data_IF_465610103323
#
_entry.id   IF_465610103323
#
_cell.length_a   1.000
_cell.length_b   1.000
_cell.length_c   1.000
_cell.angle_alpha   90.00
_cell.angle_beta   90.00
_cell.angle_gamma   90.00
#
_symmetry.space_group_name_H-M   'P 1'
#
loop_
_entity.id
_entity.type
_entity.pdbx_description
1 polymer ?
#
# COMPACT_ATOMS: atom_id res chain seq x y z
N UNK A 1 10.06 69.68 56.99
CA UNK A 1 9.47 70.04 55.61
C UNK A 1 8.60 69.74 54.81
N UNK A 2 7.72 70.46 54.91
CA UNK A 2 6.28 69.31 53.71
C UNK A 2 5.98 70.25 52.96
N UNK A 3 6.97 70.23 51.76
CA UNK A 3 6.39 70.64 50.46
C UNK A 3 5.26 69.79 49.90
N UNK A 4 4.00 70.47 49.88
CA UNK A 4 2.97 70.15 49.40
C UNK A 4 3.26 70.88 47.93
N UNK A 5 3.73 70.29 46.71
CA UNK A 5 3.79 70.22 45.44
C UNK A 5 2.49 70.29 45.38
N UNK A 6 2.11 71.28 44.39
CA UNK A 6 0.68 70.94 43.87
C UNK A 6 0.46 70.69 42.90
N UNK A 7 -0.60 69.67 43.03
CA UNK A 7 -0.86 68.72 41.82
C UNK A 7 -1.01 69.46 40.36
N UNK A 8 -0.43 68.97 39.12
CA UNK A 8 -0.68 70.07 37.84
C UNK A 8 -1.21 69.22 37.02
N UNK A 9 -2.12 69.55 36.11
CA UNK A 9 -2.84 68.74 35.15
C UNK A 9 -1.82 68.49 34.14
N UNK A 10 -1.65 67.20 33.70
CA UNK A 10 -0.54 66.56 32.55
C UNK A 10 -0.59 67.03 31.76
N UNK A 11 -2.15 67.67 31.25
CA UNK A 11 -2.06 68.28 29.72
C UNK A 11 -2.18 69.15 28.98
N UNK A 12 -2.32 70.34 30.09
CA UNK A 12 -2.33 72.08 30.06
C UNK A 12 -1.58 72.55 31.38
N UNK A 13 -0.96 71.89 32.43
CA UNK A 13 0.23 72.39 33.12
C UNK A 13 -0.50 72.96 34.47
N UNK A 14 -1.94 74.00 33.95
CA UNK A 14 -2.41 74.69 35.21
C UNK A 14 -2.81 73.89 36.59
N UNK A 15 -2.81 74.53 37.52
CA UNK A 15 -2.90 74.26 38.86
C UNK A 15 -4.20 74.34 39.13
N UNK A 16 -5.50 73.77 38.61
CA UNK A 16 -6.78 74.09 38.71
C UNK A 16 -7.81 72.90 38.49
N UNK A 17 -8.26 72.43 40.19
CA UNK A 17 -9.77 71.34 39.85
C UNK A 17 -9.37 69.61 39.21
N UNK A 18 -8.13 69.31 40.29
CA UNK A 18 -6.84 68.01 39.43
C UNK A 18 -8.21 66.74 39.99
N UNK A 19 -8.67 66.41 38.80
CA UNK A 19 -9.49 64.98 38.65
C UNK A 19 -8.07 63.47 38.21
N UNK A 20 -8.11 62.29 38.83
CA UNK A 20 -7.57 61.17 38.70
C UNK A 20 -8.33 60.58 37.69
N UNK A 21 -7.97 59.87 36.30
CA UNK A 21 -8.12 59.15 35.91
C UNK A 21 -7.94 57.71 36.27
N UNK A 22 -9.11 57.19 36.87
CA UNK A 22 -8.85 55.46 37.43
C UNK A 22 -8.19 54.57 35.96
N UNK A 23 -8.73 54.76 34.84
CA UNK A 23 -8.24 54.09 33.82
C UNK A 23 -6.53 54.08 33.24
N UNK A 24 -6.45 55.65 33.46
CA UNK A 24 -5.01 56.17 32.64
C UNK A 24 -3.66 56.18 33.87
N UNK A 25 -4.66 56.52 34.99
CA UNK A 25 -3.91 57.20 36.20
C UNK A 25 -3.43 58.29 35.88
N UNK A 26 -3.69 59.35 34.39
CA UNK A 26 -3.54 60.19 34.30
C UNK A 26 -4.08 61.89 35.46
N UNK A 27 -3.49 62.76 36.28
CA UNK A 27 -4.02 64.01 36.63
C UNK A 27 -4.23 65.01 35.95
N UNK A 28 -5.82 64.99 35.43
CA UNK A 28 -5.76 66.37 34.55
C UNK A 28 -7.09 67.24 34.98
N UNK A 29 -6.97 68.25 34.63
CA UNK A 29 -7.85 68.95 35.21
C UNK A 29 -9.47 68.71 34.01
N UNK A 30 -10.68 69.70 34.91
CA UNK A 30 -11.86 69.19 34.64
C UNK A 30 -12.18 69.32 33.18
N UNK A 31 -11.64 70.67 32.35
CA UNK A 31 -11.50 70.03 31.08
C UNK A 31 -10.57 69.25 30.13
N UNK A 32 -9.61 69.35 30.61
CA UNK A 32 -8.73 68.03 30.00
C UNK A 32 -9.04 66.54 30.37
N UNK A 33 -9.86 66.12 31.41
CA UNK A 33 -10.35 65.45 31.96
C UNK A 33 -12.27 65.02 30.65
N UNK A 34 -12.89 66.46 30.40
CA UNK A 34 -13.79 66.13 29.62
C UNK A 34 -13.24 65.88 28.04
N UNK A 35 -12.29 66.21 27.74
CA UNK A 35 -11.57 66.49 26.57
C UNK A 35 -11.00 64.51 26.34
N UNK A 36 -10.33 64.33 27.55
CA UNK A 36 -10.07 63.03 27.23
C UNK A 36 -11.20 61.62 27.34
N UNK A 37 -12.36 62.15 28.21
CA UNK A 37 -13.46 61.63 27.95
C UNK A 37 -14.07 61.18 26.86
N UNK A 38 -14.29 62.29 26.02
CA UNK A 38 -14.59 62.55 24.25
C UNK A 38 -13.51 61.39 23.28
N UNK A 39 -12.31 61.74 23.77
CA UNK A 39 -11.38 60.67 22.75
C UNK A 39 -11.88 59.63 23.47
N UNK A 40 -11.82 59.28 24.64
CA UNK A 40 -12.07 58.31 24.93
C UNK A 40 -13.74 57.08 24.19
N UNK A 41 -14.52 58.09 24.29
CA UNK A 41 -15.67 58.11 23.37
C UNK A 41 -15.57 57.78 21.56
N UNK A 42 -14.42 58.56 21.39
CA UNK A 42 -14.53 58.29 19.63
C UNK A 42 -13.75 56.63 19.49
N UNK A 43 -12.54 56.39 20.42
CA UNK A 43 -12.44 55.42 20.80
C UNK A 43 -13.41 53.81 20.88
N UNK A 44 -14.16 54.14 21.55
CA UNK A 44 -15.35 53.20 21.65
C UNK A 44 -15.77 52.49 20.47
N UNK A 45 -16.02 54.16 19.76
CA UNK A 45 -17.30 54.12 18.50
C UNK A 45 -16.85 53.16 17.64
N UNK A 46 -15.39 53.47 17.52
CA UNK A 46 -14.61 52.54 16.78
C UNK A 46 -14.79 51.40 17.09
N UNK A 47 -14.22 50.63 18.39
CA UNK A 47 -14.62 49.47 18.79
C UNK A 47 -15.96 48.99 18.50
N UNK A 48 -17.06 49.90 18.65
CA UNK A 48 -18.50 49.44 18.21
C UNK A 48 -18.37 49.12 16.71
N UNK A 49 -17.66 50.17 16.08
CA UNK A 49 -17.74 50.14 14.47
C UNK A 49 -17.22 48.17 14.25
N UNK A 50 -16.04 48.26 14.64
CA UNK A 50 -14.93 47.02 14.23
C UNK A 50 -15.76 45.89 14.33
N UNK A 51 -16.63 46.21 15.49
CA UNK A 51 -17.48 44.73 16.07
C UNK A 51 -18.58 44.15 15.35
N UNK A 52 -19.27 45.38 14.83
CA UNK A 52 -20.35 45.60 14.39
C UNK A 52 -19.54 45.24 12.56
N UNK A 53 -18.92 45.55 11.84
CA UNK A 53 -18.05 45.04 10.68
C UNK A 53 -17.91 43.66 10.95
N UNK A 54 -17.04 43.05 11.97
CA UNK A 54 -17.15 41.57 11.93
C UNK A 54 -18.20 40.47 12.14
N UNK A 55 -19.10 41.20 13.10
CA UNK A 55 -20.74 40.76 13.08
C UNK A 55 -21.36 40.87 11.88
N UNK A 56 -21.17 41.61 10.91
CA UNK A 56 -21.97 41.76 9.68
C UNK A 56 -21.01 40.55 8.62
N UNK A 57 -19.54 40.35 8.62
CA UNK A 57 -19.00 39.30 7.96
C UNK A 57 -19.23 37.85 8.18
N UNK A 58 -19.71 37.34 9.33
CA UNK A 58 -20.00 36.71 9.74
C UNK A 58 -21.31 36.22 9.80
N UNK A 59 -22.55 37.32 9.94
CA UNK A 59 -23.44 37.26 9.72
C UNK A 59 -24.30 36.66 7.92
N UNK A 60 -23.74 37.35 7.29
CA UNK A 60 -23.44 37.28 5.88
C UNK A 60 -23.10 36.35 5.52
N UNK A 61 -24.32 34.96 4.79
CA UNK A 61 -24.23 33.50 3.78
C UNK A 61 -22.54 34.19 2.97
N UNK A 62 -21.60 33.91 3.54
CA UNK A 62 -20.74 33.93 2.23
C UNK A 62 -20.78 32.95 1.35
N UNK A 63 -21.88 33.31 0.07
CA UNK A 63 -22.16 32.57 -0.76
C UNK A 63 -20.34 31.99 -1.80
N UNK A 64 -19.75 32.99 -1.41
CA UNK A 64 -18.37 32.83 -2.05
C UNK A 64 -17.77 31.91 -0.87
N UNK A 65 -17.26 30.82 -1.30
CA UNK A 65 -15.71 30.05 -0.53
C UNK A 65 -14.93 30.85 -0.82
N UNK A 66 -14.49 31.80 -0.87
CA UNK A 66 -13.43 32.88 -0.55
C UNK A 66 -12.16 32.25 0.60
N UNK A 67 -12.71 31.74 1.33
CA UNK A 67 -11.68 31.26 2.39
C UNK A 67 -10.35 30.73 1.82
N UNK A 68 -9.10 30.83 1.94
CA UNK A 68 -7.89 30.34 1.49
C UNK A 68 -7.92 28.73 1.45
N UNK A 69 -8.10 28.37 2.73
CA UNK A 69 -7.99 26.97 2.84
C UNK A 69 -9.35 26.42 1.60
N UNK A 70 -10.58 26.68 1.89
CA UNK A 70 -11.74 26.43 0.29
C UNK A 70 -11.12 25.92 -1.35
N UNK A 71 -10.61 27.41 -1.56
CA UNK A 71 -9.69 27.33 -2.59
C UNK A 71 -8.83 26.29 -2.44
N UNK A 72 -8.08 25.94 -1.59
CA UNK A 72 -6.84 25.11 -1.47
C UNK A 72 -7.26 23.55 -1.68
N UNK A 73 -8.56 23.77 -1.27
CA UNK A 73 -9.60 21.85 -1.40
C UNK A 73 -9.71 22.10 -2.64
N UNK A 74 -10.45 23.12 -3.23
CA UNK A 74 -10.96 22.96 -4.61
C UNK A 74 -9.52 22.83 -5.51
N UNK A 75 -8.26 23.47 -5.80
CA UNK A 75 -6.92 23.18 -6.27
C UNK A 75 -6.55 21.42 -6.14
N UNK A 76 -6.75 21.09 -4.60
CA UNK A 76 -6.47 19.65 -4.59
C UNK A 76 -7.08 18.96 -4.92
N UNK A 77 -8.74 18.69 -5.10
CA UNK A 77 -9.89 18.44 -5.94
C UNK A 77 -9.32 18.22 -7.48
N UNK A 78 -9.28 19.41 -7.65
CA UNK A 78 -8.51 19.54 -9.41
C UNK A 78 -7.50 18.74 -10.11
N UNK A 79 -6.64 18.84 -9.06
CA UNK A 79 -5.06 18.23 -9.29
C UNK A 79 -5.55 16.58 -9.18
N UNK A 80 -6.23 16.00 -8.07
CA UNK A 80 -7.05 14.44 -8.07
C UNK A 80 -7.67 13.79 -9.21
N UNK A 81 -8.17 14.64 -9.68
CA UNK A 81 -8.69 14.57 -10.81
C UNK A 81 -8.31 13.96 -12.12
N UNK A 82 -7.44 15.62 -11.86
CA UNK A 82 -6.22 15.32 -13.15
C UNK A 82 -5.53 14.25 -13.27
N UNK A 83 -4.94 13.81 -12.06
CA UNK A 83 -3.71 12.58 -11.65
C UNK A 83 -4.79 11.38 -12.62
N UNK A 84 -6.04 11.04 -11.68
CA UNK A 84 -6.78 9.97 -12.27
C UNK A 84 -6.94 9.65 -13.87
N UNK A 85 -7.61 11.23 -14.15
CA UNK A 85 -7.49 11.08 -15.65
C UNK A 85 -6.36 10.42 -16.40
N UNK A 86 -5.06 11.05 -15.74
CA UNK A 86 -4.04 10.76 -16.56
C UNK A 86 -3.29 9.10 -16.58
N UNK A 87 -3.89 9.03 -15.40
CA UNK A 87 -3.20 7.07 -14.76
C UNK A 87 -4.03 6.34 -15.83
N UNK A 88 -5.52 6.71 -16.13
CA UNK A 88 -6.57 6.24 -17.06
C UNK A 88 -5.79 6.24 -18.03
N UNK A 89 -5.63 7.32 -18.77
CA UNK A 89 -4.72 7.48 -20.27
C UNK A 89 -3.66 6.79 -20.39
N UNK A 90 -3.29 7.11 -19.84
CA UNK A 90 -1.70 5.60 -19.60
C UNK A 90 -2.04 4.22 -20.19
N UNK A 91 -2.74 3.72 -18.85
CA UNK A 91 -3.45 2.23 -18.84
C UNK A 91 -4.29 2.06 -20.58
N UNK A 92 -4.82 3.07 -20.81
CA UNK A 92 -5.70 2.87 -22.37
C UNK A 92 -3.99 2.69 -23.55
N UNK A 93 -3.11 3.50 -23.24
CA UNK A 93 -2.26 3.53 -24.40
C UNK A 93 -0.69 2.34 -24.03
N UNK A 94 -1.11 1.85 -22.40
CA UNK A 94 -0.31 0.19 -22.67
C UNK A 94 -1.24 -0.72 -23.12
N UNK A 95 -2.78 -0.23 -22.69
CA UNK A 95 -3.61 -1.77 -23.52
C UNK A 95 -3.56 -1.68 -25.02
N UNK A 96 -3.28 -0.29 -25.26
CA UNK A 96 -3.26 -0.53 -27.01
C UNK A 96 -1.83 -0.77 -27.63
N UNK A 97 -1.16 -0.60 -26.68
CA UNK A 97 0.61 -0.70 -27.31
C UNK A 97 0.87 -2.53 -27.39
N UNK A 98 0.01 -2.86 -25.99
CA UNK A 98 0.42 -5.00 -25.98
C UNK A 98 -0.52 -5.30 -27.27
N UNK A 99 -1.86 -4.76 -27.31
CA UNK A 99 -2.55 -4.95 -28.18
C UNK A 99 -1.98 -5.18 -29.77
N UNK A 100 -1.23 -3.87 -30.17
CA UNK A 100 -0.55 -3.81 -31.06
C UNK A 100 0.67 -4.87 -31.38
N UNK A 101 1.46 -4.57 -30.12
CA UNK A 101 2.63 -6.22 -29.99
C UNK A 101 2.17 -7.17 -30.66
N UNK A 102 0.63 -7.96 -29.80
CA UNK A 102 -0.33 -8.94 -30.48
C UNK A 102 -0.42 -8.84 -31.57
N UNK A 103 -0.93 -8.05 -32.54
CA UNK A 103 -1.59 -7.78 -33.71
C UNK A 103 -1.10 -8.72 -34.34
N UNK A 104 0.86 -8.52 -34.73
CA UNK A 104 1.83 -8.85 -35.58
C UNK A 104 2.03 -10.39 -35.55
N UNK A 105 1.71 -10.90 -34.12
CA UNK A 105 1.63 -12.46 -33.46
C UNK A 105 0.10 -12.94 -34.55
N UNK A 106 -0.45 -12.49 -34.16
CA UNK A 106 -1.91 -12.87 -34.53
C UNK A 106 -1.85 -12.67 -36.37
N UNK A 107 -1.38 -11.86 -37.10
CA UNK A 107 -1.14 -11.59 -38.38
C UNK A 107 -0.43 -13.11 -38.73
N UNK A 108 0.37 -13.24 -38.02
CA UNK A 108 1.81 -14.29 -38.20
C UNK A 108 1.10 -15.46 -38.11
N UNK A 109 0.32 -15.96 -37.33
CA UNK A 109 -0.83 -16.80 -37.59
C UNK A 109 -1.85 -16.70 -38.02
N UNK A 110 -2.50 -16.41 -38.65
CA UNK A 110 -4.00 -16.05 -40.01
C UNK A 110 -2.74 -15.94 -41.09
N UNK A 111 -1.49 -15.86 -41.34
CA UNK A 111 -0.66 -16.27 -42.47
C UNK A 111 -0.48 -17.65 -42.80
N UNK A 112 0.11 -18.05 -41.39
CA UNK A 112 0.22 -19.43 -41.31
C UNK A 112 -1.30 -20.48 -41.94
N UNK A 113 -2.40 -20.32 -41.20
CA UNK A 113 -3.60 -20.88 -41.33
C UNK A 113 -4.05 -20.47 -42.94
N UNK A 114 -3.71 -19.59 -43.68
CA UNK A 114 -4.17 -18.86 -44.54
C UNK A 114 -3.27 -20.31 -46.33
N UNK A 115 -1.86 -20.06 -45.53
CA UNK A 115 -0.70 -21.15 -46.48
C UNK A 115 -1.20 -22.74 -46.35
N UNK A 116 -1.70 -23.20 -45.29
CA UNK A 116 -2.47 -24.18 -45.25
C UNK A 116 -3.86 -25.15 -45.95
N UNK A 117 -4.35 -23.82 -45.81
CA UNK A 117 -5.58 -23.62 -46.48
C UNK A 117 -5.26 -23.39 -48.20
N UNK A 118 -4.58 -22.97 -48.46
CA UNK A 118 -4.21 -22.38 -50.15
C UNK A 118 -3.46 -24.41 -50.66
N UNK A 119 -2.54 -24.29 -49.45
CA UNK A 119 -1.93 -25.67 -50.18
C UNK A 119 -2.91 -27.06 -50.14
N UNK A 120 -4.00 -26.81 -49.13
CA UNK A 120 -4.50 -27.98 -48.98
C UNK A 120 -5.65 -28.32 -50.55
N UNK A 121 -6.09 -27.08 -50.62
CA UNK A 121 -6.53 -26.65 -51.95
C UNK A 121 -5.86 -26.88 -53.32
N UNK A 122 -4.38 -26.40 -53.32
CA UNK A 122 -3.95 -26.69 -54.49
C UNK A 122 -3.28 -28.23 -54.95
N UNK A 123 -3.33 -28.87 -53.57
CA UNK A 123 -2.81 -30.13 -53.74
C UNK A 123 -4.31 -31.39 -53.97
N UNK A 124 -5.35 -31.08 -53.65
CA UNK A 124 -6.38 -31.21 -53.61
C UNK A 124 -6.54 -32.24 -52.60
N UNK A 125 -6.18 -32.54 -51.21
CA UNK A 125 -5.98 -33.45 -50.32
C UNK A 125 -6.22 -32.46 -48.77
N UNK A 126 -7.56 -32.46 -48.89
CA UNK A 126 -7.90 -32.20 -47.45
C UNK A 126 -9.43 -32.42 -47.47
N UNK A 127 -9.30 -33.55 -45.95
CA UNK A 127 -10.62 -33.96 -45.28
C UNK A 127 -11.83 -33.30 -44.64
N UNK A 128 -12.35 -33.53 -43.92
CA UNK A 128 -13.54 -33.41 -43.39
C UNK A 128 -13.09 -32.58 -41.98
N UNK A 129 -12.01 -33.46 -41.16
CA UNK A 129 -10.93 -33.32 -39.96
C UNK A 129 -10.38 -32.06 -40.10
N UNK A 130 -9.22 -31.72 -41.69
CA UNK A 130 -8.97 -30.66 -41.76
C UNK A 130 -9.84 -29.41 -41.94
N UNK A 131 -11.04 -29.28 -42.46
CA UNK A 131 -12.13 -28.46 -42.79
C UNK A 131 -12.64 -28.01 -41.50
N UNK A 132 -12.59 -29.23 -40.31
CA UNK A 132 -12.99 -28.50 -38.99
C UNK A 132 -11.86 -28.00 -37.81
N UNK A 133 -10.77 -28.59 -38.09
CA UNK A 133 -9.70 -27.90 -37.67
C UNK A 133 -9.52 -26.46 -37.88
N UNK A 134 -9.46 -26.29 -39.46
CA UNK A 134 -9.41 -24.74 -39.72
C UNK A 134 -10.18 -23.97 -39.19
N UNK A 135 -11.67 -24.39 -39.15
CA UNK A 135 -12.74 -23.24 -38.66
C UNK A 135 -12.63 -23.49 -37.54
N UNK A 136 -12.46 -24.28 -36.39
CA UNK A 136 -12.19 -24.66 -34.98
C UNK A 136 -10.81 -23.26 -34.66
N UNK A 137 -9.55 -23.57 -35.23
CA UNK A 137 -8.32 -22.57 -35.17
C UNK A 137 -8.62 -21.12 -35.72
N UNK A 138 -9.55 -20.76 -36.70
CA UNK A 138 -10.32 -19.78 -37.05
C UNK A 138 -11.21 -18.82 -35.90
N UNK A 139 -12.15 -19.87 -35.62
CA UNK A 139 -13.43 -19.39 -33.74
C UNK A 139 -12.29 -18.97 -32.65
N UNK A 140 -10.78 -19.86 -32.76
CA UNK A 140 -9.88 -19.74 -31.18
C UNK A 140 -9.41 -18.48 -32.11
N UNK A 141 -9.03 -17.78 -32.51
CA UNK A 141 -8.48 -16.81 -33.59
C UNK A 141 -9.87 -15.79 -33.14
N UNK A 142 -10.37 -15.65 -33.30
CA UNK A 142 -11.78 -15.03 -33.12
C UNK A 142 -12.02 -14.06 -31.70
N UNK A 143 -12.25 -15.51 -30.56
CA UNK A 143 -12.25 -15.09 -29.83
C UNK A 143 -10.81 -14.93 -28.90
N UNK A 144 -9.60 -15.06 -29.04
CA UNK A 144 -8.58 -14.21 -28.11
C UNK A 144 -8.19 -12.85 -29.00
N UNK A 145 -9.16 -12.61 -30.19
CA UNK A 145 -8.74 -10.78 -30.37
C UNK A 145 -10.39 -10.41 -29.37
N UNK A 146 -11.06 -11.15 -29.61
CA UNK A 146 -12.30 -10.41 -28.57
C UNK A 146 -11.63 -9.80 -26.94
N UNK A 147 -11.21 -11.44 -26.30
CA UNK A 147 -11.07 -10.72 -25.03
C UNK A 147 -9.39 -12.11 -24.82
N UNK A 148 -8.40 -10.97 -25.09
CA UNK A 148 -7.15 -11.65 -25.06
C UNK A 148 -6.99 -12.28 -23.47
N UNK A 149 -6.84 -13.61 -23.95
CA UNK A 149 -6.37 -13.83 -22.16
C UNK A 149 -4.97 -13.40 -21.72
N UNK A 150 -4.55 -12.88 -22.70
CA UNK A 150 -2.91 -12.50 -22.02
C UNK A 150 -2.69 -11.54 -21.39
N UNK A 151 -4.66 -10.31 -20.66
CA UNK A 151 -3.68 -9.39 -19.95
C UNK A 151 -5.38 -9.44 -19.51
N UNK A 152 -5.11 -9.07 -17.74
CA UNK A 152 -5.95 -8.41 -17.19
C UNK A 152 -5.80 -6.80 -16.62
N UNK A 153 -6.76 -5.93 -16.41
CA UNK A 153 -7.04 -4.65 -15.51
C UNK A 153 -7.72 -5.29 -14.35
N UNK A 154 -6.56 -5.14 -13.06
CA UNK A 154 -6.43 -5.56 -12.18
C UNK A 154 -6.77 -4.07 -11.54
N UNK A 155 -6.97 -3.64 -10.37
CA UNK A 155 -7.11 -2.75 -9.23
C UNK A 155 -6.17 -3.16 -8.07
N UNK A 156 -5.15 -2.40 -8.40
CA UNK A 156 -3.77 -2.21 -7.21
C UNK A 156 -4.93 -1.52 -5.67
N UNK A 157 -5.45 -2.52 -5.14
CA UNK A 157 -5.80 -1.93 -3.96
C UNK A 157 -4.56 -1.55 -2.53
N UNK A 158 -3.50 -2.15 -2.88
CA UNK A 158 -2.67 -1.97 -1.90
C UNK A 158 -1.73 -0.80 -1.74
N UNK A 159 -1.70 -0.01 -2.87
CA UNK A 159 -0.65 0.94 -2.99
C UNK A 159 -1.42 2.43 -2.70
N UNK A 160 -2.44 2.21 -2.34
CA UNK A 160 -3.27 3.71 -2.08
C UNK A 160 -4.67 3.88 -1.46
N UNK A 161 -5.10 4.02 -0.26
CA UNK A 161 -6.10 3.25 0.37
C UNK A 161 -7.65 4.28 -0.08
N UNK A 162 -7.42 5.03 -1.08
CA UNK A 162 -8.39 6.39 -1.28
C UNK A 162 -8.80 5.95 -3.04
N UNK A 163 -7.72 5.65 -3.60
CA UNK A 163 -8.29 5.24 -4.78
C UNK A 163 -7.41 4.26 -6.12
N UNK A 164 -7.82 2.83 -5.93
CA UNK A 164 -6.75 1.89 -6.40
C UNK A 164 -6.41 2.13 -7.98
N UNK A 165 -5.12 2.12 -7.94
CA UNK A 165 -4.43 2.21 -9.11
C UNK A 165 -5.01 1.19 -10.18
N UNK A 166 -5.71 1.39 -11.06
CA UNK A 166 -5.11 0.44 -12.51
C UNK A 166 -3.96 -0.01 -12.60
N UNK A 167 -3.63 -1.11 -13.23
CA UNK A 167 -3.02 -1.75 -13.64
C UNK A 167 -3.17 -2.67 -14.84
N UNK A 168 -2.50 -2.95 -15.36
CA UNK A 168 -2.44 -3.79 -16.96
C UNK A 168 -1.47 -4.77 -17.00
N UNK A 169 -1.87 -6.33 -15.84
CA UNK A 169 -1.23 -7.31 -15.67
C UNK A 169 -0.92 -8.31 -17.12
N UNK A 170 -0.05 -8.68 -17.37
CA UNK A 170 0.19 -9.65 -18.48
C UNK A 170 0.14 -11.09 -17.86
N UNK A 171 -0.72 -11.72 -18.60
CA UNK A 171 -1.59 -12.66 -17.97
C UNK A 171 -0.11 -13.91 -18.48
N UNK A 172 0.76 -14.16 -17.82
CA UNK A 172 1.96 -15.48 -18.00
C UNK A 172 0.89 -16.82 -17.30
N UNK A 173 0.08 -17.18 -18.42
CA UNK A 173 -0.78 -18.21 -17.88
C UNK A 173 -1.12 -18.93 -19.02
N UNK A 174 0.16 -20.31 -19.57
CA UNK A 174 0.03 -21.12 -20.61
C UNK A 174 -1.21 -21.80 -20.95
N UNK A 175 -1.56 -21.76 -21.93
CA UNK A 175 -2.90 -22.80 -22.63
C UNK A 175 -2.70 -24.19 -22.13
N UNK A 176 -2.56 -24.53 -21.13
CA UNK A 176 -2.60 -25.75 -20.52
C UNK A 176 -3.71 -26.35 -20.11
N UNK A 177 -5.08 -25.94 -19.59
CA UNK A 177 -6.25 -26.58 -19.08
C UNK A 177 -6.98 -27.29 -19.72
N UNK A 178 -6.61 -28.36 -20.26
CA UNK A 178 -7.09 -29.43 -20.77
C UNK A 178 -7.01 -30.38 -19.90
N UNK A 179 -6.60 -30.84 -18.49
CA UNK A 179 -6.74 -31.90 -17.14
C UNK A 179 -6.25 -31.46 -16.46
N UNK A 180 -6.86 -32.01 -15.50
CA UNK A 180 -6.77 -31.68 -13.88
C UNK A 180 -5.77 -32.25 -13.22
N UNK A 181 -4.38 -30.80 -13.02
CA UNK A 181 -3.59 -31.23 -11.98
C UNK A 181 -3.89 -29.47 -11.34
N UNK A 182 -4.44 -29.42 -10.33
CA UNK A 182 -4.22 -27.84 -9.83
C UNK A 182 -2.38 -28.07 -9.41
N UNK A 183 -1.91 -27.53 -10.05
CA UNK A 183 -1.00 -26.57 -9.74
C UNK A 183 -0.56 -25.19 -9.14
N UNK A 184 -0.89 -25.12 -7.89
CA UNK A 184 -0.40 -23.70 -7.33
C UNK A 184 0.65 -23.40 -7.73
N UNK A 185 0.34 -22.09 -8.24
CA UNK A 185 1.80 -21.00 -8.06
C UNK A 185 1.23 -19.91 -7.94
N UNK A 186 1.39 -20.08 -6.21
CA UNK A 186 1.29 -18.72 -5.82
C UNK A 186 2.50 -18.23 -5.95
N UNK A 187 2.78 -16.91 -6.46
CA UNK A 187 3.71 -16.22 -6.63
C UNK A 187 4.06 -16.06 -4.88
N UNK A 188 5.85 -16.21 -4.64
CA UNK A 188 5.41 -16.49 -3.05
C UNK A 188 5.57 -14.56 -2.96
N UNK A 189 4.17 -14.52 -1.92
CA UNK A 189 4.59 -12.91 -1.46
C UNK A 189 5.92 -12.69 -0.92
N UNK A 190 7.28 -13.39 -0.43
CA UNK A 190 8.17 -13.43 0.24
C UNK A 190 9.58 -13.89 -0.92
N UNK A 191 10.24 -12.60 -0.76
CA UNK A 191 11.38 -13.48 -1.70
C UNK A 191 12.15 -14.64 -1.01
N UNK A 192 12.61 -15.39 -1.38
CA UNK A 192 13.39 -16.96 -1.29
C UNK A 192 13.96 -16.70 -0.52
N UNK A 193 14.95 -15.50 -0.11
CA UNK A 193 16.09 -15.13 0.94
C UNK A 193 15.42 -15.06 2.40
N UNK A 194 14.03 -14.94 2.36
CA UNK A 194 13.02 -14.30 3.53
C UNK A 194 12.47 -15.90 4.25
N UNK A 195 12.85 -16.70 3.56
CA UNK A 195 12.15 -18.49 4.01
C UNK A 195 12.79 -18.72 4.95
N UNK A 196 12.90 -19.22 5.85
CA UNK A 196 13.63 -19.61 6.90
C UNK A 196 14.39 -21.01 6.66
N UNK A 197 14.09 -21.58 5.90
CA UNK A 197 14.27 -22.84 5.52
C UNK A 197 15.30 -22.36 4.14
N UNK A 198 15.70 -21.33 3.25
CA UNK A 198 16.84 -21.43 2.32
C UNK A 198 18.14 -21.01 3.27
N UNK A 199 18.01 -20.38 4.33
CA UNK A 199 19.10 -19.49 4.95
C UNK A 199 19.88 -21.06 5.86
N UNK A 200 18.39 -21.71 6.51
CA UNK A 200 19.32 -23.01 7.20
C UNK A 200 19.58 -24.29 6.14
N UNK A 201 19.45 -23.95 4.73
CA UNK A 201 20.10 -25.08 4.03
C UNK A 201 21.21 -24.53 3.74
N UNK A 202 21.43 -23.24 3.18
CA UNK A 202 22.57 -22.85 3.04
C UNK A 202 24.13 -23.26 4.12
N UNK A 203 23.37 -22.55 5.36
CA UNK A 203 24.47 -22.80 6.27
C UNK A 203 24.31 -23.58 7.20
N UNK A 204 23.89 -24.91 6.40
CA UNK A 204 24.20 -26.39 7.14
C UNK A 204 23.05 -26.35 8.72
N UNK A 205 22.25 -25.39 8.88
CA UNK A 205 21.86 -25.17 9.81
C UNK A 205 20.29 -26.41 10.03
N UNK A 206 20.02 -26.86 11.50
CA UNK A 206 19.03 -28.18 11.42
C UNK A 206 17.46 -27.19 10.60
N UNK A 207 17.28 -28.21 10.09
CA UNK A 207 15.81 -27.47 9.98
C UNK A 207 14.67 -27.31 10.66
N UNK A 208 14.48 -26.50 11.66
CA UNK A 208 13.67 -26.28 12.43
C UNK A 208 12.65 -25.25 12.30
N UNK A 209 11.20 -25.85 12.33
CA UNK A 209 10.72 -25.21 12.49
C UNK A 209 9.37 -25.66 13.91
N UNK A 210 9.85 -27.06 14.03
CA UNK A 210 8.29 -27.78 14.69
C UNK A 210 8.74 -27.71 15.81
N UNK A 211 9.86 -27.20 16.69
CA UNK A 211 10.12 -26.97 18.05
C UNK A 211 9.38 -25.78 18.31
N UNK A 212 9.39 -24.73 17.82
CA UNK A 212 8.48 -23.29 18.13
C UNK A 212 6.77 -24.07 17.77
N UNK A 213 6.40 -24.67 16.75
CA UNK A 213 5.01 -24.94 16.87
C UNK A 213 4.48 -26.04 17.48
N UNK A 214 5.83 -27.24 17.80
CA UNK A 214 5.43 -28.12 19.10
C UNK A 214 5.02 -27.52 20.18
N UNK A 215 6.12 -26.44 20.93
CA UNK A 215 5.39 -25.41 22.03
C UNK A 215 4.18 -24.68 22.07
N UNK A 216 4.45 -24.36 21.06
CA UNK A 216 2.83 -23.34 20.52
C UNK A 216 1.69 -24.12 20.36
N UNK A 217 1.55 -25.49 20.11
CA UNK A 217 0.71 -26.22 19.84
C UNK A 217 0.74 -26.97 21.27
N UNK A 218 1.24 -27.30 22.03
CA UNK A 218 1.06 -28.00 23.57
C UNK A 218 0.92 -26.84 24.59
N UNK A 219 1.42 -25.16 24.36
CA UNK A 219 0.40 -24.56 25.11
C UNK A 219 -1.09 -23.99 24.73
N UNK A 220 -1.52 -24.09 23.67
CA UNK A 220 -2.58 -24.26 22.80
C UNK A 220 -3.02 -25.65 23.60
N UNK A 221 -2.81 -26.82 23.78
CA UNK A 221 -3.29 -27.94 24.44
C UNK A 221 -3.75 -28.11 26.09
N UNK A 222 -2.62 -27.45 26.39
CA UNK A 222 -2.26 -27.30 28.17
C UNK A 222 -3.05 -26.01 28.51
N UNK A 223 -3.30 -24.63 27.92
CA UNK A 223 -3.96 -23.64 28.50
C UNK A 223 -5.24 -23.06 28.70
N UNK A 224 -5.88 -23.13 29.39
CA UNK A 224 -7.23 -23.31 28.91
C UNK A 224 -7.70 -21.40 28.67
N UNK A 225 -8.62 -21.16 28.36
CA UNK A 225 -9.15 -20.63 27.50
C UNK A 225 -8.93 -18.52 28.28
N UNK A 226 -9.27 -18.67 29.65
CA UNK A 226 -9.29 -17.69 30.83
C UNK A 226 -8.37 -18.63 32.16
N UNK A 227 -7.39 -18.21 32.22
CA UNK A 227 -6.53 -18.98 33.33
C UNK A 227 -6.62 -18.15 34.35
N UNK A 228 -6.75 -18.43 35.65
CA UNK A 228 -6.00 -17.56 36.68
C UNK A 228 -4.74 -17.15 36.40
N UNK A 229 -4.18 -15.56 37.47
CA UNK A 229 -2.45 -15.42 36.56
C UNK A 229 -1.61 -16.60 37.08
N UNK A 230 -1.86 -16.87 38.39
CA UNK A 230 -1.36 -17.78 39.10
C UNK A 230 -1.08 -19.22 38.37
N UNK A 231 -2.08 -19.80 38.17
CA UNK A 231 -2.74 -21.17 37.25
C UNK A 231 -1.81 -20.90 35.86
N UNK A 232 -1.95 -19.59 35.03
CA UNK A 232 -0.78 -19.63 33.93
C UNK A 232 0.99 -19.54 34.44
N UNK A 233 0.92 -19.11 35.57
CA UNK A 233 2.33 -19.13 35.89
C UNK A 233 2.98 -20.40 36.06
N UNK A 234 1.92 -21.20 37.09
CA UNK A 234 2.43 -22.48 36.84
C UNK A 234 2.69 -23.54 35.62
N UNK A 235 1.75 -23.40 34.65
CA UNK A 235 1.51 -24.04 33.60
C UNK A 235 2.75 -23.65 32.68
N UNK A 236 3.39 -22.12 33.00
CA UNK A 236 4.35 -21.76 32.24
C UNK A 236 5.70 -22.21 32.83
N UNK A 237 5.44 -23.03 34.49
CA UNK A 237 6.51 -23.20 34.93
C UNK A 237 6.95 -24.99 34.11
N UNK A 238 5.72 -25.18 34.47
CA UNK A 238 5.58 -27.05 33.81
C UNK A 238 6.20 -27.01 32.70
N UNK A 239 6.17 -26.20 31.46
CA UNK A 239 6.44 -26.51 29.97
C UNK A 239 7.71 -26.08 29.87
N UNK A 240 8.34 -25.01 31.05
CA UNK A 240 9.32 -24.54 30.54
C UNK A 240 10.11 -25.94 31.27
N UNK A 241 10.11 -26.47 32.49
CA UNK A 241 10.60 -27.57 32.51
C UNK A 241 10.91 -28.49 31.67
N UNK A 242 9.75 -29.00 30.91
CA UNK A 242 9.47 -30.19 30.13
C UNK A 242 10.43 -29.45 28.72
N UNK A 243 10.51 -28.38 28.29
CA UNK A 243 11.36 -28.10 27.29
C UNK A 243 12.89 -28.08 27.37
N UNK A 244 13.47 -28.07 28.88
CA UNK A 244 14.55 -28.55 29.04
C UNK A 244 14.96 -29.54 29.11
N UNK A 245 14.30 -30.28 29.86
CA UNK A 245 14.08 -31.79 29.69
C UNK A 245 14.46 -32.51 28.23
N UNK A 246 13.64 -32.12 27.55
CA UNK A 246 13.36 -32.28 25.66
C UNK A 246 14.77 -31.92 25.19
N UNK A 247 15.59 -30.45 25.21
CA UNK A 247 16.70 -29.86 24.92
C UNK A 247 18.07 -30.81 25.37
N UNK A 248 17.80 -31.23 26.81
CA UNK A 248 18.81 -32.11 27.39
C UNK A 248 19.05 -33.30 27.12
N UNK A 249 17.96 -34.20 26.60
CA UNK A 249 17.27 -35.46 25.53
C UNK A 249 17.78 -35.59 24.21
N UNK A 250 18.03 -34.26 23.73
CA UNK A 250 18.02 -33.79 22.16
C UNK A 250 19.37 -33.48 21.75
N UNK A 251 20.37 -33.37 23.31
CA UNK A 251 21.89 -33.13 23.43
C UNK A 251 22.19 -34.75 23.29
N UNK A 252 21.66 -35.43 23.99
CA UNK A 252 22.82 -36.56 24.19
C UNK A 252 21.76 -37.99 23.00
N UNK A 253 20.77 -37.28 22.27
CA UNK A 253 20.16 -38.14 21.11
C UNK A 253 20.84 -37.32 20.20
N UNK A 254 21.53 -37.58 19.59
CA UNK A 254 22.64 -36.87 17.98
C UNK A 254 21.58 -38.12 17.51
N UNK A 255 20.38 -37.63 17.00
CA UNK A 255 19.86 -38.54 16.37
C UNK A 255 20.38 -38.07 14.80
N UNK A 256 20.86 -39.36 14.13
CA UNK A 256 21.71 -39.34 13.06
C UNK A 256 20.79 -39.17 11.95
N UNK A 257 21.03 -37.62 11.40
CA UNK A 257 20.07 -37.38 10.34
C UNK A 257 19.82 -38.60 9.18
N UNK A 258 18.43 -39.14 8.63
CA UNK A 258 18.61 -40.03 7.18
C UNK A 258 19.36 -39.07 6.36
N UNK A 259 20.48 -40.26 5.90
CA UNK A 259 21.25 -39.64 4.40
C UNK A 259 20.29 -39.17 3.26
N UNK A 260 19.05 -39.46 3.65
CA UNK A 260 17.84 -38.99 2.36
C UNK A 260 17.77 -37.74 2.01
N UNK A 261 17.90 -37.24 3.88
CA UNK A 261 17.73 -35.39 3.77
C UNK A 261 19.11 -34.70 3.11
N UNK A 262 20.23 -35.27 4.00
CA UNK A 262 21.72 -34.74 2.91
C UNK A 262 21.90 -34.63 2.04
N UNK A 263 21.18 -35.85 1.06
CA UNK A 263 21.42 -35.41 0.07
C UNK A 263 20.11 -34.90 -0.87
N UNK A 264 18.96 -34.69 -0.07
CA UNK A 264 18.14 -33.55 -1.24
C UNK A 264 19.36 -32.42 -0.65
N UNK A 265 19.23 -32.51 0.52
CA UNK A 265 19.77 -30.63 0.91
C UNK A 265 21.19 -30.84 -0.39
N UNK A 266 22.10 -31.31 -0.36
CA UNK A 266 23.20 -31.35 -1.15
C UNK A 266 22.75 -31.15 -2.66
N UNK A 267 22.07 -31.35 -3.45
CA UNK A 267 20.94 -31.22 -4.41
C UNK A 267 20.49 -29.76 -4.34
N UNK A 268 19.55 -29.54 -3.39
CA UNK A 268 19.59 -28.32 -3.61
C UNK A 268 20.35 -27.50 -3.14
N UNK A 269 21.88 -27.12 -3.03
CA UNK A 269 22.52 -25.98 -2.67
C UNK A 269 23.47 -26.47 -4.28
N UNK A 270 23.26 -27.42 -5.21
CA UNK A 270 24.35 -27.56 -6.33
C UNK A 270 23.06 -26.73 -6.91
N UNK A 271 22.10 -26.86 -7.18
CA UNK A 271 20.50 -26.14 -7.71
C UNK A 271 20.82 -24.26 -7.59
N UNK A 272 21.35 -24.33 -6.32
CA UNK A 272 21.47 -22.69 -5.70
C UNK A 272 22.15 -21.92 -6.67
N UNK A 273 23.55 -22.53 -6.55
CA UNK A 273 24.66 -22.14 -6.82
C UNK A 273 24.79 -22.18 -8.76
N UNK A 274 23.96 -23.08 -9.51
CA UNK A 274 24.07 -22.93 -10.77
C UNK A 274 22.94 -21.92 -11.39
N UNK A 275 21.75 -21.71 -10.37
CA UNK A 275 20.92 -20.61 -10.49
C UNK A 275 21.85 -18.90 -10.21
N UNK A 276 22.17 -19.18 -9.55
CA UNK A 276 22.87 -17.39 -9.22
C UNK A 276 23.99 -17.29 -9.71
N UNK A 277 24.58 -18.40 -10.14
CA UNK A 277 25.59 -18.10 -11.12
C UNK A 277 24.95 -18.05 -12.57
N UNK A 278 23.84 -18.07 -13.08
CA UNK A 278 22.73 -17.97 -14.39
C UNK A 278 23.55 -18.91 -15.62
N UNK A 279 23.48 -20.13 -14.64
CA UNK A 279 23.96 -21.23 -15.62
C UNK A 279 22.63 -22.06 -16.15
N UNK A 280 21.53 -21.27 -15.04
CA UNK A 280 20.44 -22.41 -15.62
C UNK A 280 19.00 -21.45 -15.49
N UNK A 281 18.12 -21.49 -16.41
CA UNK A 281 17.03 -20.54 -16.90
C UNK A 281 15.98 -21.12 -15.44
N UNK A 282 15.40 -20.16 -15.24
CA UNK A 282 14.11 -20.32 -14.58
C UNK A 282 13.32 -21.37 -14.86
N UNK A 283 13.36 -21.42 -15.84
CA UNK A 283 12.33 -23.09 -16.63
C UNK A 283 12.94 -24.16 -16.24
N UNK A 284 14.63 -24.19 -16.55
CA UNK A 284 14.99 -25.10 -16.63
C UNK A 284 15.18 -25.48 -15.13
N UNK A 285 15.23 -24.66 -13.85
CA UNK A 285 15.33 -24.60 -12.23
C UNK A 285 13.89 -25.87 -11.95
N UNK A 286 13.01 -24.75 -12.63
CA UNK A 286 11.39 -25.47 -12.37
C UNK A 286 11.56 -27.09 -12.93
N UNK A 287 12.17 -28.06 -14.05
CA UNK A 287 12.13 -29.40 -14.36
C UNK A 287 13.21 -30.00 -13.34
N UNK A 288 14.50 -29.57 -12.99
CA UNK A 288 15.00 -30.07 -11.94
C UNK A 288 14.95 -30.12 -10.51
N UNK A 289 13.37 -29.10 -10.37
CA UNK A 289 12.87 -29.26 -9.06
C UNK A 289 11.99 -30.64 -9.24
N UNK A 290 11.85 -30.95 -10.43
CA UNK A 290 10.75 -32.02 -10.32
C UNK A 290 9.41 -31.53 -10.77
N UNK A 291 9.61 -30.26 -11.58
CA UNK A 291 7.90 -30.04 -11.78
C UNK A 291 7.61 -30.35 -13.63
N UNK A 292 6.79 -31.47 -13.90
CA UNK A 292 6.84 -31.57 -15.32
C UNK A 292 6.05 -30.05 -15.54
N UNK A 293 6.91 -29.78 -16.99
CA UNK A 293 6.27 -28.95 -18.35
C UNK A 293 6.08 -29.03 -19.17
#
# INVERSE_FOLDING_TARGET
>A
MAATSRVQCKKCEKNSGIITCNGCLEELCRRCFNDHRQDLLKEFDNVVYEHDMLKQQLETPNENESHPLLKQIDEWKKDSINKVKQLAEQCRADVVNLLDENKDAFINRLSKITNTVRKGRDDDDYDERDLRKWMDDLKELKDELIKPSNFCVEEDKQQSPWIPKIRVRENFYDQAKAKNVQTYIDISLYGINIWNVHDAIINDLPRTNNHVEGYNSRLESNFPKHPHIYHFIELLRDEHLYQHHRAEESDMQIRKRKNLYNNIDSKLKELHEEHVKRTITNTELAIKCGRAV
#
